data_IF_159870202987
#
_entry.id   IF_159870202987
#
_cell.length_a   1.000
_cell.length_b   1.000
_cell.length_c   1.000
_cell.angle_alpha   90.00
_cell.angle_beta   90.00
_cell.angle_gamma   90.00
#
_symmetry.space_group_name_H-M   'P 1'
#
loop_
_entity.id
_entity.type
_entity.pdbx_description
1 polymer ?
#
# COMPACT_ATOMS: atom_id res chain seq x y z
N UNK A 1 -3.27 15.98 6.23
CA UNK A 1 -2.21 15.71 5.67
C UNK A 1 -2.61 14.54 5.05
N UNK A 2 -2.99 13.88 3.99
CA UNK A 2 -2.88 12.92 3.34
C UNK A 2 -1.83 12.42 2.27
N UNK A 3 -1.33 11.02 1.83
CA UNK A 3 -0.54 10.63 1.46
C UNK A 3 -0.51 11.35 -0.23
N UNK A 4 -1.56 11.60 -0.56
CA UNK A 4 -1.09 12.13 -1.81
C UNK A 4 -0.68 13.51 -1.51
N UNK A 5 -1.02 14.15 -0.73
CA UNK A 5 -0.18 15.84 -0.34
C UNK A 5 1.19 15.37 -0.09
N UNK A 6 1.11 14.19 1.08
CA UNK A 6 2.68 14.21 1.53
C UNK A 6 3.79 13.72 0.38
N UNK A 7 2.93 12.82 -0.90
CA UNK A 7 3.86 12.11 -2.02
C UNK A 7 4.56 13.49 -3.05
N UNK A 8 3.28 14.04 -3.20
CA UNK A 8 3.22 15.65 -3.94
C UNK A 8 4.41 16.92 -3.37
N UNK A 9 4.17 16.67 -1.69
CA UNK A 9 4.76 18.41 -1.73
C UNK A 9 6.48 17.02 -1.70
N UNK A 10 6.72 15.48 -1.11
CA UNK A 10 8.35 15.41 -1.34
C UNK A 10 8.56 15.19 -2.46
N UNK A 11 7.61 14.81 -3.87
CA UNK A 11 8.57 15.05 -5.04
C UNK A 11 8.85 16.84 -5.19
N UNK A 12 8.11 17.54 -4.88
CA UNK A 12 8.66 19.34 -5.47
C UNK A 12 9.92 19.60 -4.71
N UNK A 13 9.52 19.21 -3.51
CA UNK A 13 11.10 19.46 -2.38
C UNK A 13 12.23 18.54 -3.28
N UNK A 14 12.27 17.41 -3.75
CA UNK A 14 13.46 16.55 -3.63
C UNK A 14 14.02 16.97 -5.08
N UNK A 15 12.73 17.32 -5.82
CA UNK A 15 13.21 17.96 -7.12
C UNK A 15 14.37 19.44 -7.12
N UNK A 16 13.91 19.99 -6.18
CA UNK A 16 14.24 21.46 -5.83
C UNK A 16 15.60 21.21 -5.20
N UNK A 17 15.86 20.28 -4.18
CA UNK A 17 16.95 19.84 -3.83
C UNK A 17 17.97 18.80 -4.05
N UNK A 18 17.79 18.23 -5.28
CA UNK A 18 18.62 16.95 -5.85
C UNK A 18 19.88 17.39 -6.41
N UNK A 19 20.90 17.06 -5.88
CA UNK A 19 22.20 17.59 -5.90
C UNK A 19 22.91 18.09 -6.92
N UNK A 20 22.11 17.18 -7.90
CA UNK A 20 22.49 17.07 -9.38
C UNK A 20 21.74 18.39 -10.53
N UNK A 21 21.01 18.98 -10.04
CA UNK A 21 20.16 20.16 -10.27
C UNK A 21 20.28 21.29 -9.20
N UNK A 22 20.49 21.15 -8.29
CA UNK A 22 20.99 22.61 -7.16
C UNK A 22 22.52 22.39 -6.54
N UNK A 23 23.59 22.92 -6.90
CA UNK A 23 25.06 22.81 -6.22
C UNK A 23 24.79 23.77 -5.52
N UNK A 24 23.67 24.22 -4.47
CA UNK A 24 23.78 24.98 -3.05
C UNK A 24 24.72 24.00 -2.17
N UNK A 25 25.54 24.70 -1.15
CA UNK A 25 26.28 23.80 -0.29
C UNK A 25 25.44 22.75 0.90
N UNK A 26 24.31 23.56 1.07
CA UNK A 26 23.17 22.78 1.61
C UNK A 26 22.11 21.89 0.93
N UNK A 27 22.10 21.54 -0.19
CA UNK A 27 20.80 21.00 -0.83
C UNK A 27 21.20 19.82 -0.76
N UNK A 28 22.46 19.17 -0.60
CA UNK A 28 22.41 17.75 -0.11
C UNK A 28 22.13 17.28 0.90
N UNK A 29 22.50 18.26 2.02
CA UNK A 29 21.96 18.07 3.24
C UNK A 29 20.21 18.34 3.58
N UNK A 30 19.68 19.40 2.80
CA UNK A 30 18.30 19.15 2.61
C UNK A 30 17.97 18.12 2.18
N UNK A 31 18.02 17.56 1.04
CA UNK A 31 17.56 16.46 0.34
C UNK A 31 17.63 14.85 1.06
N UNK A 32 18.53 14.71 2.13
CA UNK A 32 18.54 13.85 3.08
C UNK A 32 17.91 13.87 4.03
N UNK A 33 17.68 15.43 4.53
CA UNK A 33 16.41 15.59 5.99
C UNK A 33 15.36 15.41 4.92
N UNK A 34 15.01 16.01 4.05
CA UNK A 34 13.33 15.73 2.94
C UNK A 34 13.46 14.20 3.17
N UNK A 35 14.10 13.09 2.52
CA UNK A 35 14.34 12.06 2.74
C UNK A 35 13.76 10.91 3.46
N UNK A 36 14.45 11.45 4.87
CA UNK A 36 14.57 10.91 5.87
C UNK A 36 12.61 11.42 7.20
N UNK A 37 12.49 12.53 6.20
CA UNK A 37 11.05 12.60 6.81
C UNK A 37 10.16 12.12 6.47
N UNK A 38 9.84 11.97 4.60
CA UNK A 38 9.28 11.53 3.75
C UNK A 38 9.37 9.83 3.94
N UNK A 39 9.75 9.25 4.27
CA UNK A 39 10.56 7.79 4.93
C UNK A 39 9.08 7.68 6.24
N UNK A 40 9.94 8.63 7.31
CA UNK A 40 8.99 8.54 8.64
C UNK A 40 7.80 8.43 8.55
N UNK A 41 7.18 9.55 7.45
CA UNK A 41 5.73 10.32 7.82
C UNK A 41 4.71 9.36 6.57
N UNK A 42 5.55 8.20 5.70
CA UNK A 42 5.07 7.87 4.42
C UNK A 42 3.90 6.47 5.04
N UNK A 43 3.86 6.31 5.92
CA UNK A 43 3.49 4.99 6.31
C UNK A 43 2.86 5.46 7.83
N UNK A 44 1.47 4.68 7.95
CA UNK A 44 0.70 5.34 9.01
C UNK A 44 1.22 4.99 10.24
N UNK A 45 1.74 3.30 10.31
CA UNK A 45 2.48 2.66 11.63
C UNK A 45 3.82 3.71 11.98
N UNK A 46 4.40 4.33 10.83
CA UNK A 46 6.14 5.22 11.36
C UNK A 46 5.37 6.64 11.99
N UNK A 47 4.22 6.89 11.14
CA UNK A 47 3.68 8.25 12.11
C UNK A 47 2.99 7.98 12.92
N UNK A 48 2.64 7.07 13.57
CA UNK A 48 2.03 6.55 15.27
C UNK A 48 3.32 5.95 16.26
N UNK A 49 4.25 5.90 15.31
CA UNK A 49 5.62 5.63 15.97
C UNK A 49 6.48 6.72 16.53
N UNK A 50 6.48 7.99 15.36
CA UNK A 50 6.58 9.47 15.23
C UNK A 50 6.04 10.20 15.75
N UNK A 51 4.78 10.30 16.40
CA UNK A 51 4.19 10.74 16.92
C UNK A 51 3.64 10.86 18.64
N UNK A 52 4.09 9.36 18.93
CA UNK A 52 3.98 8.64 19.99
C UNK A 52 5.18 8.79 20.49
N UNK A 53 6.40 9.07 20.07
CA UNK A 53 7.96 9.70 19.99
C UNK A 53 8.09 11.34 20.53
N UNK A 54 7.52 11.84 20.08
CA UNK A 54 6.92 13.22 19.96
C UNK A 54 6.46 13.88 21.45
N UNK A 55 5.66 13.06 21.60
CA UNK A 55 5.09 12.80 22.70
C UNK A 55 5.70 12.86 24.56
N UNK A 56 6.49 11.27 24.06
CA UNK A 56 7.78 11.01 25.39
C UNK A 56 8.56 11.81 25.14
N UNK A 57 8.81 12.57 24.51
CA UNK A 57 9.90 13.75 24.19
C UNK A 57 9.77 14.84 24.82
N UNK A 58 8.43 15.45 25.42
CA UNK A 58 8.13 16.44 26.00
C UNK A 58 9.04 16.44 27.11
N UNK A 59 9.08 14.88 28.04
CA UNK A 59 9.39 15.19 29.38
C UNK A 59 11.43 14.87 29.95
N UNK A 60 11.57 14.90 28.31
CA UNK A 60 13.51 14.40 28.83
C UNK A 60 14.44 15.49 28.17
N UNK A 61 15.37 15.54 29.12
CA UNK A 61 16.82 16.76 28.76
C UNK A 61 17.12 16.05 27.68
N UNK A 62 17.92 16.76 26.08
CA UNK A 62 19.10 16.14 25.29
C UNK A 62 19.46 14.58 25.53
N UNK A 63 19.36 13.62 25.27
CA UNK A 63 20.10 12.18 25.54
C UNK A 63 19.42 11.22 24.49
N UNK A 64 19.75 10.71 23.10
CA UNK A 64 20.09 9.53 22.38
C UNK A 64 19.18 9.03 22.22
N UNK A 65 18.06 9.55 21.10
CA UNK A 65 17.23 8.93 20.38
C UNK A 65 17.14 9.29 19.13
N UNK A 66 18.07 9.07 18.65
CA UNK A 66 18.08 9.19 17.00
C UNK A 66 19.51 8.69 16.05
N UNK A 67 19.55 7.11 16.98
CA UNK A 67 20.95 6.87 16.36
C UNK A 67 20.61 5.46 15.37
N UNK A 68 19.66 4.78 15.73
CA UNK A 68 18.93 3.92 15.23
C UNK A 68 17.98 3.67 13.96
N UNK A 69 16.86 4.02 14.37
CA UNK A 69 15.91 4.16 13.12
C UNK A 69 16.67 5.36 11.83
N UNK A 70 16.84 6.59 12.16
CA UNK A 70 17.59 6.84 11.22
C UNK A 70 19.06 6.33 10.03
N UNK A 71 19.42 5.40 10.71
CA UNK A 71 20.89 4.88 9.69
C UNK A 71 20.07 4.25 8.55
N UNK A 72 18.76 3.23 8.91
CA UNK A 72 18.09 2.96 7.29
C UNK A 72 17.53 4.02 6.51
N UNK A 73 17.29 5.24 7.17
CA UNK A 73 16.85 5.78 5.88
C UNK A 73 17.85 6.76 5.91
N UNK A 74 18.96 6.92 6.42
CA UNK A 74 20.22 7.83 5.64
C UNK A 74 20.86 7.04 4.47
N UNK A 75 20.74 5.78 4.81
CA UNK A 75 21.32 4.90 3.31
C UNK A 75 20.44 4.69 2.40
N UNK A 76 19.22 5.12 2.11
CA UNK A 76 18.86 5.13 1.33
C UNK A 76 18.50 6.70 0.87
N UNK A 77 18.82 7.63 1.36
CA UNK A 77 18.92 9.05 1.21
C UNK A 77 20.18 9.57 0.22
N UNK A 78 21.06 8.58 0.97
CA UNK A 78 22.78 8.84 0.34
C UNK A 78 22.27 8.19 -1.41
N UNK A 79 21.90 6.90 -1.39
CA UNK A 79 21.22 6.32 -2.14
C UNK A 79 20.66 6.74 -3.74
N UNK A 80 19.84 7.60 -3.16
CA UNK A 80 18.77 8.57 -3.80
C UNK A 80 19.32 9.82 -4.51
N UNK A 81 20.22 10.50 -3.31
CA UNK A 81 21.65 11.67 -3.59
C UNK A 81 22.28 11.57 -4.92
N UNK A 82 22.87 10.20 -4.80
CA UNK A 82 24.27 9.67 -6.10
C UNK A 82 23.36 8.85 -7.10
N UNK A 83 22.19 8.92 -7.00
CA UNK A 83 21.53 8.92 -8.77
C UNK A 83 21.67 9.56 -9.39
N UNK A 84 21.34 9.28 -10.49
CA UNK A 84 20.70 10.63 -11.95
C UNK A 84 19.50 11.08 -11.10
N UNK A 85 19.76 12.18 -11.98
CA UNK A 85 18.84 13.35 -11.60
C UNK A 85 17.23 12.27 -12.65
N UNK A 86 17.46 12.20 -13.45
CA UNK A 86 16.77 11.43 -14.66
C UNK A 86 16.46 9.69 -13.94
N UNK A 87 17.03 8.94 -13.71
CA UNK A 87 17.17 7.82 -12.45
C UNK A 87 16.24 8.13 -11.58
N UNK A 88 15.97 9.33 -11.03
CA UNK A 88 15.44 9.40 -9.56
C UNK A 88 13.89 10.02 -9.93
N UNK A 89 13.75 10.53 -11.20
CA UNK A 89 12.39 11.18 -11.58
C UNK A 89 11.83 9.84 -12.21
N UNK A 90 12.44 8.55 -12.50
CA UNK A 90 11.35 7.53 -13.26
C UNK A 90 11.12 6.95 -12.22
N UNK A 91 12.44 6.63 -11.12
CA UNK A 91 11.11 6.06 -9.82
C UNK A 91 10.60 6.70 -8.87
N UNK A 92 10.20 7.96 -8.78
CA UNK A 92 9.17 8.73 -8.76
C UNK A 92 7.86 8.20 -9.40
N UNK A 93 8.22 8.19 -10.34
CA UNK A 93 6.94 8.43 -11.58
C UNK A 93 6.35 6.28 -11.52
N UNK A 94 7.93 5.50 -10.91
CA UNK A 94 6.76 4.45 -11.22
C UNK A 94 6.33 4.06 -9.86
N UNK A 95 6.30 4.51 -8.98
CA UNK A 95 5.49 4.66 -7.47
C UNK A 95 4.23 5.35 -7.58
N UNK A 96 3.66 6.42 -8.32
CA UNK A 96 2.65 7.31 -8.47
C UNK A 96 2.15 5.93 -9.74
N UNK A 97 2.66 5.31 -10.90
CA UNK A 97 2.14 4.45 -11.56
C UNK A 97 1.45 3.41 -11.10
N UNK A 98 2.20 2.85 -9.60
CA UNK A 98 2.08 1.75 -8.42
C UNK A 98 0.59 2.03 -8.04
N UNK A 99 0.83 2.99 -7.38
CA UNK A 99 -0.64 3.52 -6.34
C UNK A 99 -1.75 3.46 -7.50
N UNK A 100 -1.42 4.58 -9.02
CA UNK A 100 -2.91 4.22 -9.53
C UNK A 100 -3.33 2.69 -10.04
N UNK A 101 -2.63 2.02 -10.00
CA UNK A 101 -3.48 0.74 -10.60
C UNK A 101 -3.59 -0.18 -8.77
N UNK A 102 -3.17 -0.04 -8.13
CA UNK A 102 -3.97 -0.52 -6.75
C UNK A 102 -5.35 0.01 -6.43
N UNK A 103 -5.27 1.39 -6.55
CA UNK A 103 -6.76 1.39 -6.53
C UNK A 103 -7.95 1.22 -7.63
N UNK A 104 -7.25 1.00 -9.15
CA UNK A 104 -7.92 0.78 -9.76
C UNK A 104 -8.50 -1.09 -9.64
N UNK A 105 -7.90 -1.59 -9.21
CA UNK A 105 -7.88 -3.20 -8.69
C UNK A 105 -9.01 -3.06 -7.69
N UNK A 106 -8.04 -2.85 -6.71
CA UNK A 106 -8.88 -2.49 -4.91
C UNK A 106 -10.46 -2.31 -5.63
N UNK A 107 -10.91 -1.41 -6.75
CA UNK A 107 -11.97 -1.05 -6.74
C UNK A 107 -12.74 -1.84 -7.52
N UNK A 108 -12.24 -2.79 -8.13
CA UNK A 108 -12.75 -3.47 -9.36
C UNK A 108 -12.57 -5.16 -8.55
N UNK A 109 -11.59 -5.38 -7.62
CA UNK A 109 -11.90 -6.58 -6.51
C UNK A 109 -13.24 -6.94 -6.19
N UNK A 110 -13.92 -5.67 -5.21
CA UNK A 110 -14.63 -5.80 -3.93
C UNK A 110 -16.11 -6.12 -4.91
N UNK A 111 -16.23 -5.52 -6.37
CA UNK A 111 -17.58 -5.50 -7.05
C UNK A 111 -17.67 -6.43 -7.38
N UNK A 112 -16.70 -7.12 -7.77
CA UNK A 112 -17.09 -8.72 -8.25
C UNK A 112 -17.38 -9.95 -7.31
N UNK A 113 -16.27 -9.96 -5.92
CA UNK A 113 -16.18 -11.09 -4.98
C UNK A 113 -18.03 -10.81 -4.62
N UNK A 114 -18.83 -9.34 -4.32
CA UNK A 114 -20.15 -9.02 -4.30
C UNK A 114 -20.98 -9.78 -5.19
N UNK A 115 -20.75 -9.16 -6.57
CA UNK A 115 -21.23 -10.21 -7.36
C UNK A 115 -21.78 -11.55 -7.04
N UNK A 116 -20.94 -12.45 -7.43
CA UNK A 116 -20.23 -14.14 -7.56
C UNK A 116 -20.94 -13.99 -6.14
N UNK A 117 -20.66 -13.95 -5.07
CA UNK A 117 -21.55 -14.18 -4.26
C UNK A 117 -23.00 -13.91 -3.40
N UNK A 118 -23.09 -13.03 -4.14
CA UNK A 118 -24.91 -12.75 -3.69
C UNK A 118 -25.57 -12.69 -5.07
N UNK A 119 -25.23 -12.90 -6.73
CA UNK A 119 -26.09 -13.32 -7.28
C UNK A 119 -26.51 -15.20 -7.51
N UNK A 120 -25.40 -16.02 -7.33
CA UNK A 120 -26.22 -17.52 -6.93
C UNK A 120 -27.18 -17.42 -5.27
N UNK A 121 -27.08 -16.49 -4.43
CA UNK A 121 -27.72 -16.75 -3.49
C UNK A 121 -29.08 -16.24 -3.77
N UNK A 122 -29.37 -15.01 -4.66
CA UNK A 122 -30.69 -14.55 -5.58
C UNK A 122 -31.11 -15.34 -6.40
N UNK A 123 -30.81 -16.20 -7.18
CA UNK A 123 -30.96 -17.29 -8.21
C UNK A 123 -31.32 -18.46 -7.17
N UNK A 124 -30.90 -18.82 -6.20
CA UNK A 124 -31.83 -20.08 -5.31
C UNK A 124 -32.70 -19.25 -4.49
N UNK A 125 -32.74 -18.18 -4.30
CA UNK A 125 -34.33 -17.81 -3.69
C UNK A 125 -35.19 -17.46 -4.48
N UNK A 126 -35.08 -17.31 -5.41
CA UNK A 126 -36.01 -17.23 -6.90
C UNK A 126 -36.42 -18.45 -7.45
N UNK A 127 -35.80 -19.62 -7.34
CA UNK A 127 -36.15 -20.57 -7.66
C UNK A 127 -36.97 -21.59 -6.81
N UNK A 128 -36.43 -21.28 -5.56
CA UNK A 128 -36.98 -21.56 -4.26
C UNK A 128 -38.77 -21.00 -4.36
N UNK A 129 -38.85 -19.90 -4.49
CA UNK A 129 -40.41 -19.22 -4.80
C UNK A 129 -41.00 -19.86 -6.03
N UNK A 130 -40.79 -20.39 -7.34
CA UNK A 130 -41.15 -20.47 -8.33
C UNK A 130 -41.72 -21.79 -8.09
N UNK A 131 -41.05 -22.97 -7.36
CA UNK A 131 -41.23 -24.28 -7.49
C UNK A 131 -41.64 -25.01 -6.60
N UNK A 132 -41.99 -24.06 -5.43
CA UNK A 132 -42.56 -25.05 -3.95
C UNK A 132 -42.17 -26.28 -3.41
N UNK A 133 -41.04 -26.27 -2.48
CA UNK A 133 -40.54 -27.45 -2.23
C UNK A 133 -38.85 -27.45 -1.81
N UNK A 134 -38.50 -28.75 -1.43
CA UNK A 134 -37.33 -28.73 -1.22
C UNK A 134 -36.09 -29.10 -1.82
N UNK A 135 -36.48 -28.37 -3.59
CA UNK A 135 -35.78 -28.04 -4.39
C UNK A 135 -34.42 -26.93 -3.80
N UNK A 136 -34.70 -26.41 -2.83
CA UNK A 136 -33.45 -25.74 -2.58
C UNK A 136 -32.09 -26.77 -1.94
N UNK A 137 -32.38 -27.48 -1.27
CA UNK A 137 -31.79 -28.69 -0.90
C UNK A 137 -30.90 -28.99 -2.20
N UNK A 138 -31.55 -29.64 -3.35
CA UNK A 138 -31.21 -30.25 -4.45
C UNK A 138 -30.20 -29.20 -5.44
N UNK A 139 -30.59 -28.22 -5.27
CA UNK A 139 -29.66 -27.03 -5.99
C UNK A 139 -28.10 -26.70 -4.83
N UNK A 140 -28.60 -26.50 -3.86
CA UNK A 140 -27.33 -26.15 -2.60
C UNK A 140 -26.56 -27.51 -3.29
N UNK A 141 -26.73 -28.86 -2.88
CA UNK A 141 -25.78 -30.29 -3.38
C UNK A 141 -25.14 -30.21 -4.79
N UNK A 142 -25.91 -29.52 -5.75
CA UNK A 142 -25.44 -29.70 -7.16
C UNK A 142 -24.41 -28.66 -7.40
N UNK A 143 -24.30 -27.40 -6.34
CA UNK A 143 -23.26 -26.19 -6.46
C UNK A 143 -22.41 -26.94 -5.72
N UNK A 144 -22.15 -27.66 -4.32
CA UNK A 144 -21.16 -27.84 -3.50
C UNK A 144 -20.84 -29.48 -4.24
N UNK A 145 -21.70 -30.12 -4.95
CA UNK A 145 -20.88 -31.37 -6.36
C UNK A 145 -19.71 -30.51 -7.19
N UNK A 146 -20.24 -29.36 -7.93
CA UNK A 146 -19.07 -28.45 -8.98
C UNK A 146 -17.84 -28.28 -8.03
N UNK A 147 -18.20 -27.42 -7.01
CA UNK A 147 -17.24 -26.94 -6.63
C UNK A 147 -16.34 -27.56 -5.44
N UNK A 148 -17.23 -29.21 -4.90
CA UNK A 148 -15.91 -29.84 -4.41
C UNK A 148 -15.50 -30.96 -5.16
N UNK A 149 -16.21 -31.41 -6.25
CA UNK A 149 -15.25 -32.40 -7.52
C UNK A 149 -13.80 -31.76 -7.69
N UNK A 150 -13.66 -30.32 -7.92
CA UNK A 150 -12.50 -29.44 -8.14
C UNK A 150 -11.58 -29.54 -7.49
N UNK A 151 -11.61 -29.50 -6.18
CA UNK A 151 -10.75 -30.02 -5.53
C UNK A 151 -10.39 -31.01 -4.94
N UNK A 152 -11.01 -32.29 -4.96
CA UNK A 152 -10.61 -33.77 -4.70
C UNK A 152 -10.28 -34.23 -6.03
N UNK A 153 -10.12 -34.12 -6.64
CA UNK A 153 -9.58 -34.67 -8.36
C UNK A 153 -8.00 -33.89 -7.91
N UNK A 154 -7.58 -33.23 -7.67
CA UNK A 154 -6.39 -32.20 -7.47
C UNK A 154 -5.31 -33.09 -6.27
N UNK A 155 -6.11 -34.18 -5.17
CA UNK A 155 -5.49 -34.71 -4.08
C UNK A 155 -4.91 -36.41 -4.33
N UNK A 156 -5.15 -36.37 -5.92
CA UNK A 156 -5.13 -37.68 -6.21
C UNK A 156 -4.22 -37.86 -7.42
N UNK A 157 -3.06 -37.03 -7.42
CA UNK A 157 -2.11 -37.10 -8.73
C UNK A 157 -0.95 -37.13 -7.81
N UNK A 158 -0.87 -38.64 -7.30
CA UNK A 158 0.68 -39.09 -7.44
C UNK A 158 0.81 -40.71 -7.61
#
# INVERSE_FOLDING_TARGET
>A
MTENELKKAYRKLALKYHPDKNKEENAHNRFIEINIAYETLKDFNSRIEYDNYLKSKKESTEVEINNYSNKKYEEKAKEYASMSYEQFENVLESLILVGKKIKKTANMGCGWILTIIFFPLSIICFIGAIFGGNFSLIFLSLVLALFGYGGYAMAKGE
#
